data_IF_667029282062
#
_entry.id   IF_667029282062
#
_cell.length_a   1.000
_cell.length_b   1.000
_cell.length_c   1.000
_cell.angle_alpha   90.00
_cell.angle_beta   90.00
_cell.angle_gamma   90.00
#
_symmetry.space_group_name_H-M   'P 1'
#
loop_
_entity.id
_entity.type
_entity.pdbx_description
1 polymer ?
#
# COMPACT_ATOMS: atom_id res chain seq x y z
N UNK A 1 -20.54 16.38 -9.71
CA UNK A 1 -19.14 15.13 -10.00
C UNK A 1 -18.60 15.17 -8.73
N UNK A 2 -19.48 14.22 -7.35
CA UNK A 2 -18.56 14.08 -6.28
C UNK A 2 -16.95 13.28 -6.60
N UNK A 3 -15.72 13.65 -6.16
CA UNK A 3 -14.93 12.97 -6.22
C UNK A 3 -15.04 12.13 -5.16
N UNK A 4 -15.32 10.94 -5.24
CA UNK A 4 -15.51 9.63 -4.45
C UNK A 4 -13.91 9.24 -4.08
N UNK A 5 -13.54 10.19 -3.38
CA UNK A 5 -11.91 9.28 -2.52
C UNK A 5 -12.29 9.12 -1.58
N UNK A 6 -11.95 7.84 -1.52
CA UNK A 6 -12.37 6.39 -0.33
C UNK A 6 -10.71 6.61 0.45
N UNK A 7 -10.80 6.62 1.71
CA UNK A 7 -9.33 6.44 2.53
C UNK A 7 -10.11 5.37 3.67
N UNK A 8 -9.23 4.21 3.78
CA UNK A 8 -9.45 3.75 5.06
C UNK A 8 -8.89 2.57 5.35
N UNK A 9 -8.64 2.64 6.76
CA UNK A 9 -7.54 1.04 7.00
C UNK A 9 -7.68 -0.20 7.67
N UNK A 10 -7.11 -0.88 7.19
CA UNK A 10 -7.40 -2.62 7.25
C UNK A 10 -6.29 -2.69 8.09
N UNK A 11 -6.36 -4.03 8.62
CA UNK A 11 -5.19 -5.15 9.19
C UNK A 11 -5.44 -6.10 7.39
N UNK A 12 -3.90 -6.23 7.24
CA UNK A 12 -3.41 -7.29 6.70
C UNK A 12 -3.49 -8.81 6.89
N UNK A 13 -3.82 -9.23 8.21
CA UNK A 13 -4.41 -10.27 8.03
C UNK A 13 -3.22 -10.91 9.18
N UNK A 14 -2.31 -10.14 9.24
CA UNK A 14 -0.91 -10.52 10.23
C UNK A 14 -0.36 -9.53 11.06
N UNK A 15 -1.63 -8.74 11.61
CA UNK A 15 -1.33 -7.28 12.31
C UNK A 15 -0.88 -6.00 12.02
N UNK A 16 0.08 -6.19 10.44
CA UNK A 16 -0.03 -4.51 9.73
C UNK A 16 -0.93 -4.17 9.52
N UNK A 17 -1.08 -2.63 10.02
CA UNK A 17 -2.10 -2.15 9.10
C UNK A 17 -1.72 -1.26 7.95
N UNK A 18 -2.16 -0.70 7.16
CA UNK A 18 -2.59 -0.68 5.94
C UNK A 18 -3.67 0.29 5.37
N UNK A 19 -3.28 1.16 5.10
CA UNK A 19 -4.18 2.60 4.41
C UNK A 19 -4.13 2.04 2.34
N UNK A 20 -5.91 1.67 2.43
CA UNK A 20 -5.94 1.57 1.75
C UNK A 20 -7.14 2.94 0.55
N UNK A 21 -6.19 3.56 -0.51
CA UNK A 21 -6.63 4.69 -0.92
C UNK A 21 -6.93 4.22 -2.35
N UNK A 22 -8.25 4.82 -2.95
CA UNK A 22 -9.35 4.61 -4.00
C UNK A 22 -9.43 5.95 -4.38
N UNK A 23 -9.19 6.77 -5.54
CA UNK A 23 -9.42 7.64 -6.00
C UNK A 23 -9.91 7.57 -7.37
N UNK A 24 -10.69 8.67 -8.49
CA UNK A 24 -11.01 8.37 -9.63
C UNK A 24 -9.20 7.88 -10.40
N UNK A 25 -8.36 8.65 -10.17
CA UNK A 25 -7.30 8.53 -10.68
C UNK A 25 -6.64 7.41 -10.44
N UNK A 26 -6.26 7.15 -9.27
CA UNK A 26 -5.50 5.89 -8.84
C UNK A 26 -6.45 4.74 -7.61
N UNK A 27 -5.70 3.58 -7.65
CA UNK A 27 -5.65 3.38 -6.05
C UNK A 27 -4.04 2.77 -5.86
N UNK A 28 -3.95 2.94 -4.29
CA UNK A 28 -2.95 2.56 -3.37
C UNK A 28 -3.30 1.82 -2.12
N UNK A 29 -1.95 1.17 -1.66
CA UNK A 29 -1.57 1.06 -0.37
C UNK A 29 -0.85 0.94 0.45
N UNK A 30 -0.79 2.06 1.19
CA UNK A 30 0.63 1.97 2.35
C UNK A 30 0.26 1.40 3.90
N UNK A 31 1.31 1.08 3.79
CA UNK A 31 1.66 0.02 5.58
C UNK A 31 1.88 1.36 6.33
N UNK A 32 1.39 0.94 7.36
CA UNK A 32 1.55 2.50 8.75
C UNK A 32 2.93 2.41 8.89
N UNK A 33 3.42 1.20 9.04
CA UNK A 33 5.34 0.54 9.14
C UNK A 33 5.84 1.52 8.39
N UNK A 34 6.71 2.22 8.54
CA UNK A 34 7.81 3.14 7.91
C UNK A 34 7.05 3.64 6.22
N UNK A 35 5.81 3.63 6.68
CA UNK A 35 5.25 4.43 5.35
C UNK A 35 5.29 3.84 4.24
N UNK A 36 5.80 2.29 3.79
CA UNK A 36 5.83 1.60 2.33
C UNK A 36 4.80 1.69 1.58
N UNK A 37 4.83 2.51 0.98
CA UNK A 37 3.93 1.99 -0.38
C UNK A 37 3.81 0.84 -1.07
N UNK A 38 3.14 0.21 -1.15
CA UNK A 38 2.90 -1.19 -1.03
C UNK A 38 2.55 -1.61 -2.13
N UNK A 39 1.67 -0.86 -2.82
CA UNK A 39 0.76 -0.78 -3.94
C UNK A 39 0.48 0.35 -4.62
N UNK A 40 0.75 0.54 -5.74
CA UNK A 40 0.26 2.08 -6.73
C UNK A 40 -0.18 1.59 -7.98
N UNK A 41 -1.33 1.72 -8.26
CA UNK A 41 -1.88 0.86 -9.80
C UNK A 41 -3.03 2.83 -10.20
N UNK A 42 -2.28 3.46 -11.23
CA UNK A 42 -3.19 4.74 -11.76
C UNK A 42 -4.46 4.18 -12.57
N UNK A 43 -5.16 4.64 -12.80
CA UNK A 43 -6.66 4.57 -13.36
C UNK A 43 -6.77 3.74 -14.70
N UNK A 44 -7.01 2.98 -15.38
CA UNK A 44 -6.34 2.21 -16.84
C UNK A 44 -5.01 1.62 -17.11
N UNK A 45 -4.26 1.80 -15.97
CA UNK A 45 -3.04 1.17 -16.30
C UNK A 45 -2.58 0.04 -15.10
N UNK A 46 -1.92 -0.80 -16.23
CA UNK A 46 -1.29 -2.05 -14.86
C UNK A 46 -0.68 -1.23 -13.83
N UNK A 47 -0.73 -2.61 -12.73
CA UNK A 47 -0.06 -2.12 -11.48
C UNK A 47 1.40 -1.47 -11.73
N UNK A 48 1.92 -0.73 -11.29
CA UNK A 48 3.22 -0.04 -11.13
C UNK A 48 4.33 -0.73 -10.15
N UNK A 49 4.09 -1.27 -8.98
CA UNK A 49 4.72 -1.69 -8.19
C UNK A 49 4.71 -3.52 -7.96
N UNK A 50 5.61 -3.79 -7.76
CA UNK A 50 5.80 -4.85 -7.26
C UNK A 50 5.95 -5.26 -6.03
N UNK A 51 5.42 -6.44 -5.42
CA UNK A 51 5.67 -6.97 -4.39
C UNK A 51 5.69 -8.17 -4.19
N UNK A 52 6.48 -8.97 -3.59
CA UNK A 52 6.76 -10.57 -3.45
C UNK A 52 5.59 -11.19 -3.01
N UNK A 53 4.96 -12.02 -3.52
CA UNK A 53 4.04 -12.69 -3.33
C UNK A 53 4.39 -13.62 -1.83
N UNK A 54 5.83 -13.66 -1.67
CA UNK A 54 6.22 -14.30 -0.23
C UNK A 54 6.44 -13.19 0.46
N UNK A 55 6.11 -12.12 0.65
CA UNK A 55 6.14 -11.18 1.57
C UNK A 55 5.72 -11.50 2.95
N UNK A 56 6.15 -11.07 4.21
CA UNK A 56 5.77 -11.23 5.22
C UNK A 56 5.10 -10.03 5.79
N UNK A 57 3.94 -9.86 5.81
CA UNK A 57 2.92 -8.48 6.28
C UNK A 57 3.04 -8.59 7.73
N UNK A 58 4.22 -8.46 8.89
CA UNK A 58 3.95 -9.01 10.30
C UNK A 58 4.72 -7.53 10.58
N UNK A 59 4.21 -7.31 11.69
CA UNK A 59 5.03 -5.97 12.42
C UNK A 59 6.17 -6.03 12.63
N UNK A 60 7.28 -5.22 12.73
CA UNK A 60 8.18 -4.93 12.65
C UNK A 60 9.72 -5.75 11.77
N UNK A 61 9.02 -6.48 10.64
CA UNK A 61 9.59 -6.92 9.51
C UNK A 61 9.20 -6.32 8.52
N UNK A 62 10.29 -5.77 7.75
CA UNK A 62 10.05 -5.06 6.69
C UNK A 62 9.20 -5.76 5.45
N UNK A 63 8.79 -5.37 4.42
CA UNK A 63 7.94 -6.03 3.74
C UNK A 63 8.42 -6.07 2.11
N UNK A 64 8.84 -6.98 1.50
CA UNK A 64 9.69 -7.07 0.15
C UNK A 64 9.06 -6.67 -0.64
N UNK A 65 9.27 -5.60 -1.45
CA UNK A 65 9.01 -4.74 -2.42
C UNK A 65 8.46 -3.28 -3.06
N UNK A 66 7.57 -3.05 -3.32
CA UNK A 66 7.11 -1.56 -2.98
C UNK A 66 7.77 -0.40 -3.41
N UNK A 67 7.86 0.17 -2.38
CA UNK A 67 8.93 1.63 -2.08
C UNK A 67 9.69 2.03 -0.71
N UNK A 68 9.80 0.98 0.10
CA UNK A 68 10.20 1.15 0.89
C UNK A 68 11.38 2.58 1.20
N UNK A 69 11.22 2.90 2.65
CA UNK A 69 11.90 4.55 3.26
C UNK A 69 12.95 4.19 4.13
N UNK A 70 14.17 4.35 3.39
CA UNK A 70 15.43 4.00 4.06
C UNK A 70 15.93 5.41 4.29
N UNK A 71 15.81 5.71 5.91
CA UNK A 71 16.07 6.75 6.79
C UNK A 71 16.64 6.71 8.20
N UNK A 72 17.61 7.48 8.79
CA UNK A 72 17.70 8.73 7.92
C UNK A 72 18.79 8.62 6.96
#
# INVERSE_FOLDING_TARGET
MGCCTRLHFADSGCGLSVAQITTPQASARVALQGAQVLAWQPAGQSPVLWVSKAAVHEPGTPVRGGVPVCWP
#
